data_IF_019296924357
#
_entry.id   IF_019296924357
#
_cell.length_a   1.000
_cell.length_b   1.000
_cell.length_c   1.000
_cell.angle_alpha   90.00
_cell.angle_beta   90.00
_cell.angle_gamma   90.00
#
_symmetry.space_group_name_H-M   'P 1'
#
loop_
_entity.id
_entity.type
_entity.pdbx_description
1 polymer ?
#
# COMPACT_ATOMS: atom_id res chain seq x y z
N UNK A 1 -17.63 -6.77 2.20
CA UNK A 1 -16.80 -5.50 1.74
C UNK A 1 -17.35 -4.22 2.04
N UNK A 2 -16.63 -3.65 3.08
CA UNK A 2 -16.49 -1.98 3.27
C UNK A 2 -16.98 -1.33 1.79
N UNK A 3 -16.85 0.02 2.63
CA UNK A 3 -16.78 0.89 1.45
C UNK A 3 -15.59 1.92 1.96
N UNK A 4 -14.93 2.81 1.35
CA UNK A 4 -13.76 3.07 1.74
C UNK A 4 -13.77 4.72 0.47
N UNK A 5 -14.03 5.51 1.23
CA UNK A 5 -13.89 7.06 0.33
C UNK A 5 -13.56 8.26 1.00
N UNK A 6 -12.78 9.53 0.36
CA UNK A 6 -12.62 10.74 1.11
C UNK A 6 -13.16 11.27 0.41
N UNK A 7 -13.84 12.89 1.19
CA UNK A 7 -14.25 13.98 0.72
C UNK A 7 -14.48 15.36 1.92
N UNK A 8 -13.79 16.33 0.71
CA UNK A 8 -13.79 17.64 1.90
C UNK A 8 -15.56 18.58 1.70
N UNK A 9 -16.00 19.07 2.38
CA UNK A 9 -16.70 19.66 2.72
C UNK A 9 -16.42 21.51 3.51
N UNK A 10 -16.58 22.23 2.22
CA UNK A 10 -16.29 23.43 1.94
C UNK A 10 -17.71 24.29 2.65
N UNK A 11 -17.43 25.52 3.54
CA UNK A 11 -18.20 26.46 3.59
C UNK A 11 -18.18 27.30 2.68
N UNK A 12 -19.35 27.49 1.53
CA UNK A 12 -19.01 28.74 0.58
C UNK A 12 -20.19 29.58 1.79
N UNK A 13 -18.96 30.59 2.16
CA UNK A 13 -19.44 31.92 2.63
C UNK A 13 -20.23 33.04 1.41
N UNK A 14 -21.70 33.65 1.80
CA UNK A 14 -22.12 34.24 1.26
C UNK A 14 -22.12 35.02 -0.16
N UNK A 15 -20.84 34.84 -0.63
CA UNK A 15 -20.13 35.58 -1.68
C UNK A 15 -18.97 35.09 -2.51
N UNK A 16 -19.10 33.25 -2.23
CA UNK A 16 -17.89 32.61 -2.96
C UNK A 16 -18.57 32.26 -4.11
N UNK A 17 -17.75 32.65 -5.35
CA UNK A 17 -18.20 31.94 -6.54
C UNK A 17 -17.54 30.98 -7.07
N UNK A 18 -18.12 30.18 -8.21
CA UNK A 18 -17.61 28.82 -9.06
C UNK A 18 -16.28 29.38 -9.21
N UNK A 19 -15.76 30.00 -9.81
CA UNK A 19 -14.67 31.09 -10.45
C UNK A 19 -13.90 31.43 -9.30
N UNK A 20 -13.67 31.91 -8.17
CA UNK A 20 -13.19 31.71 -7.44
C UNK A 20 -12.42 30.40 -6.75
N UNK A 21 -13.24 29.12 -6.54
CA UNK A 21 -12.86 27.93 -5.91
C UNK A 21 -12.09 27.79 -7.19
N UNK A 22 -12.28 27.82 -8.14
CA UNK A 22 -11.71 27.11 -9.64
C UNK A 22 -10.08 27.84 -9.71
N UNK A 23 -10.51 28.86 -9.21
CA UNK A 23 -8.99 30.03 -9.13
C UNK A 23 -8.24 29.25 -8.16
N UNK A 24 -8.59 29.48 -6.50
CA UNK A 24 -7.90 28.72 -5.67
C UNK A 24 -7.23 27.43 -5.76
N UNK A 25 -8.18 26.56 -6.10
CA UNK A 25 -7.84 25.07 -6.56
C UNK A 25 -6.79 25.08 -7.37
N UNK A 26 -6.58 25.77 -8.87
CA UNK A 26 -5.62 25.82 -9.57
C UNK A 26 -4.31 26.32 -9.11
N UNK A 27 -4.49 27.28 -7.84
CA UNK A 27 -3.53 28.05 -7.51
C UNK A 27 -2.88 26.90 -6.64
N UNK A 28 -3.41 26.38 -6.04
CA UNK A 28 -2.98 25.23 -4.87
C UNK A 28 -2.38 24.22 -6.10
N UNK A 29 -2.78 23.67 -7.08
CA UNK A 29 -1.95 22.76 -7.49
C UNK A 29 -0.83 23.29 -7.97
N UNK A 30 -1.15 24.43 -8.90
CA UNK A 30 0.55 24.66 -9.72
C UNK A 30 1.28 25.00 -8.58
N UNK A 31 1.16 25.37 -7.52
CA UNK A 31 2.00 25.58 -6.26
C UNK A 31 2.73 23.92 -5.91
N UNK A 32 2.30 23.31 -6.39
CA UNK A 32 2.45 21.49 -5.87
C UNK A 32 2.90 20.87 -7.49
N UNK A 33 3.42 21.97 -8.55
CA UNK A 33 3.98 21.45 -9.76
C UNK A 33 2.99 21.00 -10.66
N UNK A 34 1.69 20.93 -10.51
CA UNK A 34 0.74 20.38 -11.66
C UNK A 34 0.41 22.00 -12.17
N UNK A 35 0.09 21.41 -13.66
CA UNK A 35 -0.62 22.59 -14.43
C UNK A 35 -1.82 21.96 -14.74
N UNK A 36 -3.27 22.72 -15.13
CA UNK A 36 -4.40 22.39 -15.29
C UNK A 36 -4.10 22.54 -16.77
N UNK A 37 -5.23 21.26 -16.60
CA UNK A 37 -5.04 20.91 -18.79
C UNK A 37 -6.81 20.65 -18.34
N UNK A 38 -7.22 20.14 -20.01
CA UNK A 38 -8.33 20.13 -20.67
C UNK A 38 -8.83 18.54 -20.33
N UNK A 39 -7.85 18.05 -20.59
CA UNK A 39 -8.34 16.17 -20.65
C UNK A 39 -8.06 16.27 -19.34
N UNK A 40 -8.65 14.71 -18.88
CA UNK A 40 -8.36 13.80 -17.41
C UNK A 40 -6.34 13.03 -17.96
N UNK A 41 -5.44 13.57 -17.20
CA UNK A 41 -3.89 13.21 -17.11
C UNK A 41 -3.77 12.39 -15.93
N UNK A 42 -3.12 13.22 -14.98
CA UNK A 42 -2.64 12.56 -13.79
C UNK A 42 -3.31 12.78 -12.50
N UNK A 43 -4.14 13.72 -12.22
CA UNK A 43 -4.70 14.20 -11.09
C UNK A 43 -6.13 14.77 -11.41
N UNK A 44 -7.67 14.70 -10.95
CA UNK A 44 -8.66 15.17 -11.11
C UNK A 44 -9.20 15.72 -9.73
N UNK A 45 -9.61 17.09 -9.42
CA UNK A 45 -10.55 17.56 -8.40
C UNK A 45 -11.88 17.78 -8.96
N UNK A 46 -12.69 17.29 -8.37
CA UNK A 46 -13.97 17.88 -8.98
C UNK A 46 -14.75 18.36 -7.74
N UNK A 47 -15.33 19.55 -7.71
CA UNK A 47 -16.20 20.46 -6.70
C UNK A 47 -17.74 20.64 -7.46
N UNK A 48 -18.47 20.11 -6.13
CA UNK A 48 -20.39 20.02 -6.48
C UNK A 48 -21.01 21.11 -5.65
N UNK A 49 -21.75 21.81 -6.31
CA UNK A 49 -22.34 23.08 -5.59
C UNK A 49 -23.67 22.93 -6.72
N UNK A 50 -24.94 23.30 -5.70
CA UNK A 50 -26.11 23.24 -6.32
C UNK A 50 -26.34 24.30 -5.74
N UNK A 51 -25.95 25.44 -5.32
CA UNK A 51 -26.28 26.50 -4.37
C UNK A 51 -27.54 26.72 -3.40
N UNK A 52 -27.83 25.50 -2.63
CA UNK A 52 -29.09 24.85 -2.04
C UNK A 52 -28.56 24.79 -0.75
N UNK A 53 -27.23 24.34 -0.85
CA UNK A 53 -26.55 24.24 0.60
C UNK A 53 -25.80 25.60 0.83
N UNK A 54 -25.10 26.36 1.78
CA UNK A 54 -23.69 27.18 2.51
C UNK A 54 -22.86 26.50 2.02
N UNK A 55 -22.68 24.81 1.59
CA UNK A 55 -21.78 24.22 1.90
C UNK A 55 -21.38 23.51 0.29
N UNK A 56 -20.15 23.41 -0.46
CA UNK A 56 -19.88 22.71 -1.27
C UNK A 56 -19.15 20.95 -0.72
N UNK A 57 -19.12 20.23 -1.86
CA UNK A 57 -18.27 18.81 -1.62
C UNK A 57 -16.82 18.66 -2.45
N UNK A 58 -16.23 18.75 -2.17
CA UNK A 58 -15.08 18.27 -2.80
C UNK A 58 -14.34 17.40 -3.03
N UNK A 59 -13.94 16.23 -4.05
CA UNK A 59 -13.51 14.98 -4.16
C UNK A 59 -12.06 15.18 -4.64
N UNK A 60 -10.99 14.56 -4.14
CA UNK A 60 -9.56 14.79 -5.23
C UNK A 60 -9.52 13.18 -5.21
N UNK A 61 -8.87 12.78 -6.47
CA UNK A 61 -8.40 12.16 -7.08
C UNK A 61 -7.67 11.03 -6.02
N UNK A 62 -6.42 11.79 -5.85
CA UNK A 62 -5.32 11.42 -5.13
C UNK A 62 -5.42 11.17 -3.18
N UNK A 63 -6.78 11.09 -2.88
CA UNK A 63 -7.23 11.10 -1.57
C UNK A 63 -7.99 10.13 -1.45
N UNK A 64 -8.58 9.79 -2.48
CA UNK A 64 -9.98 8.94 -2.38
C UNK A 64 -9.18 7.20 -2.12
N UNK A 65 -8.04 7.04 -2.16
CA UNK A 65 -7.73 5.89 -1.45
C UNK A 65 -7.38 5.77 -0.34
N UNK A 66 -7.70 7.04 0.71
CA UNK A 66 -7.58 6.74 2.21
C UNK A 66 -6.34 7.64 2.31
N UNK A 67 -5.50 8.44 1.40
CA UNK A 67 -4.41 9.12 1.90
C UNK A 67 -4.73 10.31 2.68
N UNK A 68 -4.44 10.14 3.89
CA UNK A 68 -5.44 11.28 4.81
C UNK A 68 -4.54 12.41 4.82
N UNK A 69 -3.33 12.78 5.02
CA UNK A 69 -2.34 13.55 5.14
C UNK A 69 -2.45 14.41 3.46
N UNK A 70 -2.96 14.05 2.36
CA UNK A 70 -2.94 14.84 1.14
C UNK A 70 -4.68 15.43 1.32
N UNK A 71 -5.41 14.15 1.82
CA UNK A 71 -7.15 15.11 2.05
C UNK A 71 -6.65 16.55 3.09
N UNK A 72 -6.55 16.57 3.88
CA UNK A 72 -5.79 17.32 4.67
C UNK A 72 -4.95 18.43 4.43
N UNK A 73 -4.04 18.28 3.56
CA UNK A 73 -3.21 19.37 3.60
C UNK A 73 -4.50 20.34 2.10
N UNK A 74 -5.27 19.38 1.61
CA UNK A 74 -5.82 20.04 0.44
C UNK A 74 -7.21 21.03 1.27
N UNK A 75 -7.57 20.57 2.47
CA UNK A 75 -8.62 20.91 3.31
C UNK A 75 -8.31 22.11 4.02
N UNK A 76 -7.36 22.17 4.73
CA UNK A 76 -6.28 23.02 5.44
C UNK A 76 -5.96 24.28 4.12
N UNK A 77 -5.50 23.79 3.30
CA UNK A 77 -5.27 24.77 2.14
C UNK A 77 -6.29 25.80 1.62
N UNK A 78 -7.23 25.48 1.52
CA UNK A 78 -8.58 25.90 1.04
C UNK A 78 -9.30 26.53 1.76
N UNK A 79 -9.43 26.04 3.39
CA UNK A 79 -9.84 27.12 4.69
C UNK A 79 -8.93 28.16 4.45
N UNK A 80 -7.77 27.91 4.44
CA UNK A 80 -7.21 29.36 4.57
C UNK A 80 -7.35 30.24 3.53
N UNK A 81 -7.03 30.00 2.32
CA UNK A 81 -7.17 30.97 1.17
C UNK A 81 -8.36 31.57 0.81
N UNK A 82 -9.70 30.71 1.03
CA UNK A 82 -11.00 31.24 0.96
C UNK A 82 -11.48 31.83 2.57
N UNK A 83 -10.57 31.56 3.44
CA UNK A 83 -10.98 32.10 4.66
C UNK A 83 -12.21 31.69 5.56
N UNK A 84 -12.44 30.53 5.75
CA UNK A 84 -13.48 29.99 5.29
C UNK A 84 -13.47 28.56 6.56
N UNK A 85 -14.22 27.63 6.74
CA UNK A 85 -14.58 26.53 7.22
C UNK A 85 -14.52 25.24 6.06
N UNK A 86 -13.49 24.09 6.53
CA UNK A 86 -13.15 23.21 5.58
C UNK A 86 -13.50 21.72 6.53
N UNK A 87 -13.88 20.86 6.32
CA UNK A 87 -14.13 19.76 7.23
C UNK A 87 -13.81 18.52 5.60
N UNK A 88 -12.40 17.69 6.62
CA UNK A 88 -12.32 16.68 5.98
C UNK A 88 -12.42 15.10 6.15
N UNK A 89 -13.18 14.47 5.12
CA UNK A 89 -14.19 13.32 5.60
C UNK A 89 -13.16 12.09 5.44
N UNK A 90 -13.05 10.80 6.34
CA UNK A 90 -12.52 9.68 5.17
C UNK A 90 -13.31 8.72 5.90
N UNK A 91 -13.77 7.50 5.41
CA UNK A 91 -14.27 6.35 5.45
C UNK A 91 -13.28 5.42 5.21
N UNK A 92 -12.96 4.31 6.24
CA UNK A 92 -12.20 2.92 6.05
C UNK A 92 -13.34 2.25 6.45
N UNK A 93 -13.44 1.13 5.36
CA UNK A 93 -13.61 0.03 5.26
C UNK A 93 -15.00 -0.07 5.91
N UNK A 94 -15.37 0.97 6.08
CA UNK A 94 -17.46 1.32 6.54
C UNK A 94 -16.93 1.30 8.00
N UNK A 95 -15.59 0.48 8.74
CA UNK A 95 -15.64 1.06 10.02
C UNK A 95 -15.39 1.67 10.79
N UNK A 96 -14.49 2.73 10.18
CA UNK A 96 -13.84 3.96 10.39
C UNK A 96 -14.10 5.10 9.69
N UNK A 97 -14.98 5.81 10.65
CA UNK A 97 -15.11 7.90 9.96
C UNK A 97 -13.99 8.20 11.00
N UNK A 98 -13.17 9.40 10.19
CA UNK A 98 -12.03 10.02 10.81
C UNK A 98 -12.61 11.28 9.47
N UNK A 99 -12.63 12.45 10.76
CA UNK A 99 -12.94 14.05 10.27
C UNK A 99 -11.92 14.43 10.78
N UNK A 100 -11.83 15.76 9.99
CA UNK A 100 -10.84 16.96 10.77
C UNK A 100 -11.39 18.28 10.15
N UNK A 101 -11.78 19.05 11.35
CA UNK A 101 -12.26 20.72 11.16
C UNK A 101 -11.25 21.50 10.89
N UNK A 102 -11.32 22.41 10.11
CA UNK A 102 -10.79 23.66 9.84
C UNK A 102 -10.83 24.67 9.64
N UNK A 103 -10.21 25.80 9.96
CA UNK A 103 -11.01 27.19 9.64
C UNK A 103 -9.93 27.50 9.37
N UNK A 104 -9.61 28.72 8.55
CA UNK A 104 -8.52 29.56 7.84
C UNK A 104 -6.74 29.11 8.04
N UNK A 105 -6.86 27.64 7.99
CA UNK A 105 -5.38 27.35 7.53
C UNK A 105 -5.37 26.29 9.10
N UNK A 106 -6.18 26.06 10.05
CA UNK A 106 -5.93 25.74 11.31
C UNK A 106 -6.46 24.52 11.16
N UNK A 107 -5.80 23.31 11.88
CA UNK A 107 -6.73 22.32 12.41
C UNK A 107 -7.65 22.27 13.28
N UNK A 108 -8.79 22.37 14.20
CA UNK A 108 -9.45 22.95 14.97
C UNK A 108 -10.26 21.92 15.74
N UNK A 109 -10.28 20.87 15.45
CA UNK A 109 -10.14 19.48 15.81
C UNK A 109 -10.19 18.27 15.08
N UNK A 110 -10.12 17.27 15.64
CA UNK A 110 -10.62 15.76 14.78
C UNK A 110 -11.58 14.97 15.25
N UNK A 111 -12.14 14.58 14.57
CA UNK A 111 -13.09 13.69 15.11
C UNK A 111 -12.70 12.03 14.38
N UNK A 112 -13.25 11.11 15.00
CA UNK A 112 -12.83 9.48 15.06
C UNK A 112 -14.36 8.96 15.57
N UNK A 113 -14.87 8.50 14.84
CA UNK A 113 -15.80 7.30 15.84
C UNK A 113 -15.71 5.73 16.30
N UNK A 114 -14.87 5.84 16.10
CA UNK A 114 -14.05 4.41 17.07
C UNK A 114 -12.42 4.76 17.15
N UNK A 115 -12.26 4.98 18.65
CA UNK A 115 -10.79 5.42 18.71
C UNK A 115 -10.07 4.19 18.74
N UNK A 116 -10.92 2.77 19.41
CA UNK A 116 -9.50 1.93 19.59
C UNK A 116 -9.18 1.67 17.96
N UNK A 117 -10.17 1.32 16.96
CA UNK A 117 -9.73 1.47 16.20
C UNK A 117 -8.35 2.10 15.16
N UNK A 118 -9.22 3.52 15.20
CA UNK A 118 -8.40 4.32 14.91
C UNK A 118 -6.59 4.50 15.44
N UNK A 119 -6.84 3.87 16.68
CA UNK A 119 -5.46 3.40 17.35
C UNK A 119 -4.47 2.59 17.32
N UNK A 120 -5.46 1.82 16.62
CA UNK A 120 -4.46 0.31 16.27
C UNK A 120 -4.38 0.65 15.13
N UNK A 121 -5.08 1.45 14.03
CA UNK A 121 -4.37 1.53 12.74
C UNK A 121 -3.66 2.46 12.49
N UNK A 122 -3.37 3.35 13.21
CA UNK A 122 -2.17 4.54 13.39
C UNK A 122 -1.11 4.18 14.73
N UNK A 123 -1.44 3.81 14.99
CA UNK A 123 -0.43 3.46 16.65
C UNK A 123 -0.38 4.52 17.41
N UNK A 124 -1.71 5.59 17.36
CA UNK A 124 -1.83 6.19 18.43
C UNK A 124 -2.21 5.94 19.36
N UNK A 125 -2.23 7.34 20.41
CA UNK A 125 -2.83 7.29 21.69
C UNK A 125 -3.85 7.91 22.00
N UNK A 126 -4.90 8.33 21.12
CA UNK A 126 -6.18 8.86 21.32
C UNK A 126 -7.12 8.19 22.16
N UNK A 127 -7.73 9.51 23.00
CA UNK A 127 -8.43 9.30 23.93
C UNK A 127 -9.81 9.73 24.07
N UNK A 128 -10.70 10.29 23.44
CA UNK A 128 -11.52 10.87 22.74
C UNK A 128 -12.11 10.74 21.38
N UNK A 129 -13.28 10.99 20.85
CA UNK A 129 -13.64 10.92 19.98
C UNK A 129 -13.09 12.16 19.32
N UNK A 130 -14.45 13.62 19.47
CA UNK A 130 -13.36 14.79 19.44
C UNK A 130 -14.03 15.85 20.29
N UNK A 131 -14.46 17.03 20.28
CA UNK A 131 -14.76 18.06 21.39
C UNK A 131 -15.82 18.61 20.38
N UNK A 132 -17.37 18.19 20.45
CA UNK A 132 -18.54 18.53 20.45
C UNK A 132 -18.88 19.81 20.38
N UNK A 133 -18.12 21.05 20.94
CA UNK A 133 -18.31 22.21 20.74
C UNK A 133 -17.69 23.09 20.00
N UNK A 134 -16.74 22.49 19.75
CA UNK A 134 -16.14 23.04 18.44
C UNK A 134 -16.79 22.93 17.15
N UNK A 135 -17.56 21.82 16.68
CA UNK A 135 -18.46 21.36 15.94
C UNK A 135 -19.42 22.03 16.22
N UNK A 136 -20.17 22.40 17.02
CA UNK A 136 -21.30 23.35 17.16
C UNK A 136 -21.32 24.55 16.29
N UNK A 137 -20.07 24.88 15.36
CA UNK A 137 -20.00 26.69 14.85
C UNK A 137 -19.94 26.08 13.52
N UNK A 138 -20.29 25.02 12.88
CA UNK A 138 -20.63 24.42 11.62
C UNK A 138 -22.10 25.22 11.19
N UNK A 139 -22.84 25.30 12.09
CA UNK A 139 -24.03 25.60 11.24
C UNK A 139 -24.85 26.76 12.93
N UNK A 140 -25.39 27.73 12.74
CA UNK A 140 -26.22 28.54 13.64
C UNK A 140 -27.21 28.06 14.92
N UNK A 141 -27.81 27.19 14.33
CA UNK A 141 -28.35 26.03 15.14
C UNK A 141 -28.58 24.72 15.81
N UNK A 142 -26.84 24.47 15.77
CA UNK A 142 -26.80 23.19 15.62
C UNK A 142 -26.00 23.31 17.32
N UNK A 143 -26.93 21.96 18.55
CA UNK A 143 -26.59 22.18 19.98
C UNK A 143 -25.89 21.14 20.01
N UNK A 144 -24.70 21.54 20.94
CA UNK A 144 -23.56 20.39 21.51
C UNK A 144 -24.36 19.09 21.70
N UNK A 145 -25.11 18.92 22.06
CA UNK A 145 -25.95 17.59 22.80
C UNK A 145 -26.72 17.02 21.46
N UNK A 146 -26.93 17.67 20.81
CA UNK A 146 -27.07 16.66 19.00
C UNK A 146 -26.04 15.76 18.87
N UNK A 147 -24.88 16.76 18.31
CA UNK A 147 -23.29 16.13 17.98
C UNK A 147 -23.36 15.09 18.87
N UNK A 148 -23.02 15.26 20.52
CA UNK A 148 -22.96 14.39 21.57
C UNK A 148 -23.94 12.97 20.97
N UNK A 149 -25.16 13.19 20.85
CA UNK A 149 -25.96 11.94 20.81
C UNK A 149 -25.78 11.03 19.24
N UNK A 150 -25.68 12.17 18.19
CA UNK A 150 -24.90 11.30 17.01
C UNK A 150 -23.49 10.86 17.09
N UNK A 151 -22.73 11.11 18.16
CA UNK A 151 -21.38 10.10 18.31
C UNK A 151 -21.28 9.20 19.38
N UNK A 152 -22.80 9.01 20.07
CA UNK A 152 -22.35 8.36 21.12
C UNK A 152 -23.79 7.21 20.41
N UNK A 153 -24.27 7.01 18.89
CA UNK A 153 -24.74 6.16 18.60
C UNK A 153 -23.96 5.06 17.90
N UNK A 154 -24.23 3.71 18.37
CA UNK A 154 -23.58 2.83 18.32
C UNK A 154 -24.28 1.89 16.33
N UNK A 155 -23.69 2.00 15.93
CA UNK A 155 -23.80 2.41 14.12
C UNK A 155 -23.24 0.86 13.74
N UNK A 156 -23.47 0.34 12.73
CA UNK A 156 -22.89 -0.74 12.27
C UNK A 156 -21.75 -0.46 11.26
N UNK A 157 -21.82 0.89 10.67
CA UNK A 157 -21.49 1.41 9.71
C UNK A 157 -21.23 2.79 9.70
N UNK A 158 -20.00 2.99 9.56
CA UNK A 158 -19.09 4.44 9.98
C UNK A 158 -20.00 5.68 9.03
N UNK A 159 -20.85 5.51 7.57
CA UNK A 159 -21.40 5.81 7.35
C UNK A 159 -22.49 6.46 7.72
N UNK A 160 -23.28 5.83 8.33
CA UNK A 160 -24.64 5.87 9.32
C UNK A 160 -24.15 7.01 9.97
N UNK A 161 -23.29 7.58 10.22
CA UNK A 161 -22.73 8.45 11.44
C UNK A 161 -22.26 9.57 10.62
N UNK A 162 -21.46 9.66 9.31
CA UNK A 162 -21.26 10.37 8.45
C UNK A 162 -22.92 11.57 8.07
N UNK A 163 -23.78 10.13 7.70
CA UNK A 163 -25.08 10.24 7.21
C UNK A 163 -26.36 11.24 8.15
N UNK A 164 -26.11 11.41 9.10
CA UNK A 164 -26.87 11.53 10.21
C UNK A 164 -25.92 13.19 10.75
N UNK A 165 -24.67 13.45 11.08
CA UNK A 165 -23.96 14.38 10.47
C UNK A 165 -24.25 15.33 9.10
N UNK A 166 -24.22 14.70 7.97
CA UNK A 166 -24.89 15.70 6.87
C UNK A 166 -25.78 16.12 7.03
N UNK A 167 -26.75 15.39 7.59
CA UNK A 167 -28.08 16.38 7.94
C UNK A 167 -28.06 17.45 8.60
N UNK A 168 -27.38 17.47 10.18
CA UNK A 168 -27.42 17.93 10.96
C UNK A 168 -26.60 19.05 10.74
N UNK A 169 -25.56 19.03 9.69
CA UNK A 169 -24.60 19.97 9.53
C UNK A 169 -25.33 20.89 7.73
N UNK A 170 -26.28 20.20 7.42
CA UNK A 170 -26.88 20.55 5.84
C UNK A 170 -26.45 20.60 5.10
N UNK A 171 -25.49 19.56 5.00
CA UNK A 171 -24.55 19.14 3.77
C UNK A 171 -25.56 18.68 2.60
N UNK A 172 -24.99 18.24 1.45
CA UNK A 172 -25.97 17.74 0.63
C UNK A 172 -25.15 16.03 0.96
N UNK A 173 -25.90 15.30 1.67
CA UNK A 173 -26.38 13.90 1.85
C UNK A 173 -25.56 12.71 0.72
N UNK A 174 -25.99 12.90 0.00
CA UNK A 174 -25.72 12.31 -1.10
C UNK A 174 -24.13 12.25 -1.63
N UNK A 175 -23.87 13.50 -1.74
CA UNK A 175 -22.71 13.85 -1.72
C UNK A 175 -21.34 13.61 -1.19
N UNK A 176 -21.42 14.15 0.35
CA UNK A 176 -20.94 13.90 1.59
C UNK A 176 -20.63 12.38 2.07
N UNK A 177 -21.39 10.95 1.52
CA UNK A 177 -21.56 9.99 1.45
C UNK A 177 -20.69 8.95 -0.06
N UNK A 178 -19.93 10.23 -0.67
CA UNK A 178 -19.21 9.09 -1.34
C UNK A 178 -17.86 9.56 -1.91
N UNK A 179 -17.00 9.19 -2.10
CA UNK A 179 -16.00 8.99 -2.81
C UNK A 179 -15.49 9.56 -4.36
N UNK A 180 -14.58 10.16 -4.44
CA UNK A 180 -14.00 10.25 -6.07
C UNK A 180 -14.40 9.64 -7.29
N UNK A 181 -13.94 7.92 -6.36
CA UNK A 181 -13.91 6.68 -8.20
C UNK A 181 -15.61 6.41 -7.89
N UNK A 182 -16.34 6.50 -6.88
CA UNK A 182 -17.85 5.80 -6.92
C UNK A 182 -18.82 7.01 -7.29
N UNK A 183 -18.34 8.68 -7.37
CA UNK A 183 -18.79 9.56 -8.33
C UNK A 183 -18.61 9.45 -9.58
N UNK A 184 -17.11 9.02 -9.99
CA UNK A 184 -16.61 8.92 -11.51
C UNK A 184 -17.36 7.67 -12.07
N UNK A 185 -17.72 6.82 -11.23
CA UNK A 185 -18.36 5.52 -12.28
C UNK A 185 -19.94 5.82 -12.06
N UNK A 186 -20.84 6.56 -11.10
CA UNK A 186 -22.07 7.04 -11.60
C UNK A 186 -22.24 8.63 -12.70
N UNK A 187 -20.75 8.92 -12.79
CA UNK A 187 -20.85 10.09 -13.74
C UNK A 187 -20.68 11.54 -12.93
N UNK A 188 -20.70 12.56 -13.21
CA UNK A 188 -20.54 13.73 -12.75
C UNK A 188 -21.88 14.46 -13.66
N UNK A 189 -22.66 15.15 -12.61
CA UNK A 189 -24.02 15.85 -12.77
C UNK A 189 -23.71 17.12 -13.04
N UNK A 190 -24.85 17.87 -12.95
CA UNK A 190 -25.23 19.32 -12.94
C UNK A 190 -24.85 19.77 -11.61
N UNK A 191 -24.22 20.82 -11.61
CA UNK A 191 -23.24 21.53 -10.52
C UNK A 191 -22.07 20.54 -10.20
N UNK A 192 -21.28 19.55 -10.33
CA UNK A 192 -20.00 18.96 -10.50
C UNK A 192 -19.24 20.04 -11.60
N UNK A 193 -18.03 20.26 -11.56
CA UNK A 193 -17.05 20.99 -11.64
C UNK A 193 -16.08 19.73 -11.66
N UNK A 194 -15.22 19.70 -13.29
CA UNK A 194 -13.92 18.85 -13.02
C UNK A 194 -13.25 19.38 -13.52
N UNK A 195 -11.52 19.45 -12.88
CA UNK A 195 -10.64 20.42 -13.03
C UNK A 195 -9.77 19.26 -13.24
N UNK A 196 -8.55 19.12 -14.29
CA UNK A 196 -7.55 17.85 -14.67
C UNK A 196 -6.46 18.77 -14.53
N UNK A 197 -5.55 17.92 -14.10
CA UNK A 197 -4.20 18.24 -14.02
C UNK A 197 -2.74 17.65 -14.26
N UNK A 198 -2.18 18.17 -15.04
CA UNK A 198 -1.09 17.44 -15.01
C UNK A 198 0.19 17.33 -14.31
N UNK A 199 0.67 16.91 -13.70
CA UNK A 199 2.16 16.77 -13.45
C UNK A 199 3.41 17.09 -14.10
N UNK A 200 4.12 18.46 -13.79
CA UNK A 200 4.70 19.28 -14.46
C UNK A 200 6.24 18.94 -13.36
N UNK A 201 6.29 17.90 -12.61
CA UNK A 201 7.38 17.61 -11.39
C UNK A 201 8.21 17.57 -12.04
N UNK A 202 9.95 18.06 -12.61
CA UNK A 202 10.74 18.30 -13.42
C UNK A 202 11.96 16.92 -13.10
N UNK A 203 11.41 16.23 -11.86
CA UNK A 203 12.61 15.13 -11.35
C UNK A 203 12.69 14.52 -12.38
N UNK A 204 12.63 14.00 -13.43
CA UNK A 204 12.87 13.07 -14.51
C UNK A 204 12.28 11.68 -14.65
N UNK A 205 12.93 11.05 -14.96
CA UNK A 205 12.63 9.78 -15.12
C UNK A 205 12.66 8.87 -13.78
N UNK A 206 11.51 8.45 -12.94
CA UNK A 206 11.44 7.78 -11.58
C UNK A 206 11.70 6.04 -11.47
N UNK A 207 12.04 5.89 -12.88
CA UNK A 207 12.84 4.74 -13.32
C UNK A 207 13.46 4.49 -14.79
N UNK A 208 14.61 3.52 -14.43
CA UNK A 208 15.23 3.05 -15.62
C UNK A 208 15.07 1.94 -16.08
N UNK A 209 14.72 1.69 -17.46
CA UNK A 209 14.51 0.47 -18.37
C UNK A 209 15.55 -0.01 -18.92
N UNK A 210 16.51 0.34 -19.15
CA UNK A 210 17.66 -0.55 -19.79
C UNK A 210 18.46 -0.64 -19.10
N UNK A 211 18.79 -0.78 -17.85
CA UNK A 211 19.46 -1.70 -16.37
C UNK A 211 19.95 -3.23 -17.02
N UNK A 212 20.78 -3.68 -16.53
CA UNK A 212 20.69 -5.49 -16.65
C UNK A 212 19.93 -5.94 -15.75
N UNK A 213 19.45 -7.01 -16.26
CA UNK A 213 18.19 -7.82 -15.23
C UNK A 213 18.85 -8.01 -13.72
N UNK A 214 17.71 -7.66 -12.93
CA UNK A 214 18.77 -7.64 -11.48
C UNK A 214 17.71 -8.09 -10.70
N UNK A 215 18.03 -9.09 -9.97
CA UNK A 215 16.98 -10.00 -8.82
C UNK A 215 17.07 -9.19 -7.25
N UNK A 216 16.14 -8.92 -7.09
CA UNK A 216 16.09 -8.30 -5.65
C UNK A 216 15.20 -9.76 -4.24
N UNK A 217 15.61 -9.61 -3.25
CA UNK A 217 14.80 -10.50 -2.14
C UNK A 217 13.61 -9.85 -1.86
N UNK A 218 12.54 -10.09 -2.04
CA UNK A 218 11.43 -9.06 -1.78
C UNK A 218 10.84 -9.68 -0.13
N UNK A 219 10.94 -10.55 -0.11
CA UNK A 219 10.50 -11.49 1.23
C UNK A 219 10.98 -12.89 1.14
N UNK A 220 11.67 -13.16 2.63
CA UNK A 220 12.02 -14.82 2.92
C UNK A 220 11.86 -15.01 4.35
N UNK A 221 11.36 -16.18 4.74
CA UNK A 221 11.87 -16.52 6.19
C UNK A 221 12.91 -16.55 6.21
N UNK A 222 13.70 -16.12 7.03
CA UNK A 222 15.13 -16.06 7.93
C UNK A 222 15.49 -17.44 8.48
N UNK A 223 14.46 -18.17 8.81
CA UNK A 223 14.71 -19.35 9.52
C UNK A 223 13.48 -20.01 8.94
N UNK A 224 13.34 -21.79 8.95
CA UNK A 224 11.95 -22.49 9.61
C UNK A 224 12.02 -23.29 10.10
N UNK A 225 10.86 -23.51 10.92
CA UNK A 225 10.64 -24.78 11.75
C UNK A 225 9.74 -25.51 11.64
N UNK A 226 10.24 -26.73 11.19
CA UNK A 226 9.76 -28.00 10.69
C UNK A 226 9.91 -29.38 11.41
N UNK A 227 8.47 -30.25 11.02
CA UNK A 227 8.52 -31.75 11.74
C UNK A 227 8.75 -32.86 10.75
N UNK A 228 9.59 -33.73 10.73
CA UNK A 228 9.07 -34.92 10.71
C UNK A 228 7.94 -35.51 10.42
N UNK A 229 7.31 -34.94 10.67
CA UNK A 229 5.91 -35.76 10.93
C UNK A 229 4.86 -35.21 9.57
N UNK A 230 5.89 -33.75 9.55
CA UNK A 230 4.59 -33.21 7.89
C UNK A 230 5.39 -32.55 7.02
N UNK A 231 4.59 -32.80 6.14
CA UNK A 231 4.85 -32.31 4.69
C UNK A 231 5.30 -30.70 4.85
N UNK A 232 6.41 -29.98 4.22
CA UNK A 232 6.44 -28.83 4.68
C UNK A 232 6.27 -27.92 3.01
N UNK A 233 5.40 -26.51 3.59
CA UNK A 233 5.75 -25.48 2.21
C UNK A 233 6.30 -24.11 2.71
N UNK A 234 7.11 -23.94 1.90
CA UNK A 234 7.70 -22.53 2.47
C UNK A 234 7.58 -21.94 0.79
N UNK A 235 8.07 -20.37 1.04
CA UNK A 235 7.90 -19.58 0.09
C UNK A 235 9.04 -18.59 -0.04
N UNK A 236 9.39 -18.34 -1.40
CA UNK A 236 10.68 -16.93 -1.08
C UNK A 236 10.11 -16.13 -2.16
N UNK A 237 9.75 -14.96 -2.11
CA UNK A 237 9.82 -13.71 -3.04
C UNK A 237 10.83 -12.94 -3.67
N UNK A 238 10.91 -12.86 -4.68
CA UNK A 238 12.12 -12.46 -5.44
C UNK A 238 11.44 -11.34 -6.90
N UNK A 239 11.91 -10.21 -6.69
CA UNK A 239 11.48 -9.15 -8.03
C UNK A 239 12.51 -8.81 -9.25
N UNK A 240 12.53 -9.02 -10.18
CA UNK A 240 13.27 -8.46 -11.07
C UNK A 240 12.91 -6.51 -10.85
N UNK A 241 14.29 -5.98 -10.88
CA UNK A 241 14.28 -4.48 -10.95
C UNK A 241 15.08 -3.93 -12.01
N UNK A 242 15.29 -4.91 -13.01
CA UNK A 242 16.16 -4.38 -14.45
C UNK A 242 15.24 -4.77 -15.30
N UNK A 243 15.81 -4.88 -16.65
CA UNK A 243 15.03 -5.52 -18.02
C UNK A 243 14.51 -6.64 -18.08
N UNK A 244 13.54 -6.54 -18.81
CA UNK A 244 13.18 -8.17 -18.87
C UNK A 244 14.64 -9.29 -19.36
N UNK A 245 14.36 -10.61 -19.02
CA UNK A 245 15.18 -11.59 -19.41
C UNK A 245 14.44 -12.99 -19.56
N UNK A 246 15.26 -13.65 -20.50
CA UNK A 246 14.41 -15.26 -20.32
C UNK A 246 15.56 -15.74 -20.12
N UNK A 247 15.05 -16.78 -18.75
CA UNK A 247 15.80 -17.93 -17.90
C UNK A 247 16.29 -17.29 -16.89
N UNK A 248 15.74 -18.56 -15.71
CA UNK A 248 15.63 -18.39 -14.34
C UNK A 248 16.48 -19.54 -14.10
N UNK A 249 17.23 -19.73 -13.42
CA UNK A 249 18.36 -20.87 -12.77
C UNK A 249 18.74 -20.79 -11.00
N UNK A 250 18.11 -21.60 -10.37
CA UNK A 250 18.13 -21.72 -8.68
C UNK A 250 19.18 -22.25 -8.24
N UNK A 251 20.02 -22.11 -7.67
CA UNK A 251 20.65 -23.44 -7.33
C UNK A 251 20.32 -23.61 -5.46
N UNK A 252 20.10 -24.47 -5.03
CA UNK A 252 20.32 -25.15 -3.62
C UNK A 252 21.27 -25.77 -3.17
N UNK A 253 21.93 -25.31 -2.11
CA UNK A 253 23.02 -26.17 -0.89
C UNK A 253 22.69 -25.89 -0.08
N UNK A 254 23.65 -26.27 1.32
CA UNK A 254 24.08 -26.30 2.89
C UNK A 254 23.77 -27.55 3.28
N UNK A 255 23.88 -27.46 4.68
CA UNK A 255 23.85 -28.50 5.02
C UNK A 255 22.45 -29.71 4.95
N UNK A 256 21.40 -28.94 4.90
CA UNK A 256 20.33 -29.70 4.61
C UNK A 256 19.89 -30.28 3.51
N UNK A 257 20.53 -29.66 2.36
CA UNK A 257 20.99 -30.85 1.28
C UNK A 257 21.68 -31.90 1.24
N UNK A 258 23.12 -31.02 1.67
CA UNK A 258 24.25 -32.10 1.67
C UNK A 258 23.70 -33.57 2.32
N UNK A 259 23.16 -33.20 3.73
CA UNK A 259 22.54 -34.21 4.64
C UNK A 259 21.32 -34.83 4.39
N UNK A 260 21.11 -34.70 3.18
CA UNK A 260 19.37 -35.71 2.67
C UNK A 260 18.40 -35.16 3.84
N UNK A 261 18.14 -34.15 4.33
CA UNK A 261 17.56 -34.05 5.74
C UNK A 261 15.88 -33.47 4.65
N UNK A 262 15.73 -33.64 3.19
CA UNK A 262 14.86 -33.25 2.67
C UNK A 262 14.24 -34.14 1.80
N UNK A 263 13.04 -35.32 2.10
CA UNK A 263 12.50 -36.02 1.14
C UNK A 263 11.56 -35.12 -0.17
N UNK A 264 11.40 -36.04 -1.22
CA UNK A 264 10.21 -35.60 -2.09
C UNK A 264 9.93 -34.32 -2.17
N UNK A 265 11.30 -33.15 -2.67
CA UNK A 265 11.62 -31.95 -2.97
C UNK A 265 10.59 -31.46 -4.15
N UNK A 266 9.60 -30.80 -4.07
CA UNK A 266 9.44 -30.46 -5.40
C UNK A 266 9.56 -28.85 -5.31
N UNK A 267 9.35 -27.79 -6.47
CA UNK A 267 9.67 -27.01 -6.16
C UNK A 267 8.90 -26.38 -7.39
N UNK A 268 7.86 -25.25 -7.38
CA UNK A 268 7.27 -24.62 -8.60
C UNK A 268 7.26 -22.75 -8.48
N UNK A 269 7.54 -22.13 -9.45
CA UNK A 269 7.57 -20.75 -9.89
C UNK A 269 6.18 -20.31 -9.78
N UNK A 270 5.69 -19.31 -9.33
CA UNK A 270 4.46 -19.03 -9.25
C UNK A 270 4.64 -17.80 -9.63
N UNK A 271 3.73 -17.15 -11.03
CA UNK A 271 4.01 -15.58 -11.97
C UNK A 271 3.06 -14.85 -10.81
N UNK A 272 3.12 -13.56 -10.98
CA UNK A 272 1.95 -12.20 -10.63
C UNK A 272 0.47 -12.61 -11.35
N UNK A 273 0.34 -13.38 -12.47
CA UNK A 273 -0.80 -13.74 -13.41
C UNK A 273 -1.67 -15.09 -12.23
N UNK A 274 -0.34 -15.52 -11.16
CA UNK A 274 -0.77 -16.95 -10.78
C UNK A 274 -0.42 -17.82 -11.31
N UNK A 275 0.15 -17.96 -12.76
CA UNK A 275 0.73 -18.95 -13.40
C UNK A 275 1.43 -19.98 -12.51
N UNK A 276 1.73 -20.99 -12.67
CA UNK A 276 2.69 -21.77 -12.01
C UNK A 276 3.16 -22.69 -12.72
N UNK A 277 4.37 -22.72 -12.56
CA UNK A 277 5.54 -23.46 -13.91
C UNK A 277 6.43 -24.33 -12.88
N UNK A 278 6.32 -25.87 -13.13
CA UNK A 278 7.45 -26.80 -12.62
C UNK A 278 7.97 -26.86 -13.20
N UNK A 279 9.31 -26.50 -12.02
CA UNK A 279 10.68 -27.21 -13.16
C UNK A 279 11.13 -28.42 -12.56
N UNK A 280 12.21 -29.27 -13.29
CA UNK A 280 12.58 -30.32 -12.91
C UNK A 280 14.19 -30.34 -11.95
N UNK A 281 13.98 -30.67 -10.59
CA UNK A 281 14.89 -30.90 -9.93
C UNK A 281 16.49 -31.71 -10.26
N UNK A 282 17.16 -31.38 -10.14
CA UNK A 282 18.73 -31.74 -11.14
C UNK A 282 19.57 -31.50 -9.72
N UNK A 283 20.36 -33.06 -9.52
CA UNK A 283 21.72 -33.25 -8.75
C UNK A 283 22.45 -32.31 -9.05
N UNK A 284 23.74 -31.71 -8.52
CA UNK A 284 24.54 -30.97 -9.24
C UNK A 284 25.64 -30.87 -7.95
N UNK A 285 26.93 -31.34 -8.80
CA UNK A 285 28.74 -30.95 -8.20
C UNK A 285 28.77 -29.49 -8.10
N UNK A 286 28.74 -28.37 -6.78
CA UNK A 286 28.71 -27.80 -6.95
C UNK A 286 30.38 -27.53 -6.01
N UNK A 287 31.59 -26.24 -6.43
CA UNK A 287 32.28 -26.44 -6.24
C UNK A 287 32.89 -24.44 -4.73
N UNK A 288 33.38 -25.07 -3.80
CA UNK A 288 33.96 -23.33 -3.26
C UNK A 288 35.01 -22.72 -3.89
N UNK A 289 34.89 -21.56 -4.57
CA UNK A 289 35.98 -20.42 -5.02
C UNK A 289 37.57 -21.00 -4.75
N UNK A 290 37.32 -21.05 -3.31
CA UNK A 290 38.89 -21.50 -2.69
C UNK A 290 39.08 -22.97 -1.81
N UNK A 291 38.36 -23.91 -2.53
CA UNK A 291 38.44 -25.33 -2.20
C UNK A 291 37.86 -25.53 -3.46
N UNK A 292 38.42 -25.75 -4.43
CA UNK A 292 37.50 -26.65 -5.77
C UNK A 292 37.58 -27.81 -5.93
N UNK A 293 38.94 -28.43 -5.12
CA UNK A 293 38.96 -29.91 -5.29
C UNK A 293 37.38 -30.61 -4.14
N UNK A 294 37.36 -30.16 -3.55
CA UNK A 294 36.46 -30.80 -2.65
C UNK A 294 34.50 -29.71 -3.18
N UNK A 295 34.40 -30.68 -4.27
CA UNK A 295 32.96 -31.03 -4.79
C UNK A 295 31.52 -30.92 -2.98
N UNK A 296 30.75 -30.60 -2.85
CA UNK A 296 29.39 -30.64 -2.37
C UNK A 296 27.93 -30.83 -3.18
N UNK A 297 27.40 -31.43 -2.42
CA UNK A 297 26.35 -31.72 -3.37
C UNK A 297 24.98 -30.70 -3.72
N UNK A 298 24.68 -29.97 -4.34
CA UNK A 298 23.95 -29.19 -4.58
C UNK A 298 22.53 -29.84 -5.48
N UNK A 299 21.58 -29.16 -5.28
CA UNK A 299 20.28 -29.40 -6.38
C UNK A 299 19.83 -28.37 -7.29
N UNK A 300 19.36 -27.89 -8.52
CA UNK A 300 18.93 -27.16 -9.06
C UNK A 300 17.89 -27.55 -10.22
N UNK A 301 17.71 -25.86 -10.19
CA UNK A 301 16.10 -26.07 -11.00
C UNK A 301 16.57 -25.08 -12.54
N UNK A 302 16.28 -25.18 -13.57
CA UNK A 302 16.22 -24.40 -14.76
C UNK A 302 14.95 -24.00 -14.89
N UNK A 303 14.85 -22.69 -15.78
CA UNK A 303 13.27 -22.73 -16.42
C UNK A 303 13.65 -21.81 -17.08
N UNK A 304 14.55 -22.47 -18.55
CA UNK A 304 15.51 -21.52 -19.59
C UNK A 304 14.74 -20.78 -20.58
N UNK A 305 13.02 -21.24 -20.85
CA UNK A 305 12.20 -20.75 -21.32
C UNK A 305 11.32 -19.37 -20.90
N UNK A 306 11.35 -19.10 -19.52
CA UNK A 306 10.86 -18.25 -18.68
C UNK A 306 11.40 -17.11 -18.80
N UNK A 307 10.14 -16.12 -19.69
CA UNK A 307 10.10 -15.04 -19.43
C UNK A 307 10.10 -14.10 -18.44
N UNK A 308 11.28 -13.39 -17.86
CA UNK A 308 11.22 -12.66 -16.13
C UNK A 308 10.59 -11.49 -16.93
N UNK A 309 9.71 -11.12 -16.49
CA UNK A 309 9.09 -9.54 -16.42
C UNK A 309 10.12 -8.23 -16.05
N UNK A 310 10.30 -7.87 -16.68
CA UNK A 310 10.61 -6.46 -16.92
C UNK A 310 10.13 -5.56 -15.60
N UNK A 311 11.17 -5.46 -14.77
CA UNK A 311 10.87 -4.52 -13.45
C UNK A 311 11.38 -2.74 -13.64
N UNK A 312 11.73 -2.16 -12.67
CA UNK A 312 12.30 -0.77 -12.97
C UNK A 312 12.78 -0.77 -11.52
N UNK A 313 14.11 0.22 -11.70
CA UNK A 313 15.28 0.40 -11.13
C UNK A 313 14.76 1.45 -10.50
N UNK A 314 14.68 1.64 -9.25
CA UNK A 314 14.19 3.41 -8.99
C UNK A 314 15.08 3.96 -8.86
N UNK A 315 15.46 4.89 -9.66
CA UNK A 315 16.26 6.45 -9.91
C UNK A 315 16.26 7.37 -8.89
N UNK A 316 15.23 7.70 -8.77
CA UNK A 316 15.19 8.43 -7.45
C UNK A 316 13.61 7.55 -6.52
N UNK A 317 13.62 8.27 -4.99
CA UNK A 317 12.41 8.26 -4.51
C UNK A 317 11.23 8.49 -5.45
N UNK A 318 10.07 7.70 -4.95
CA UNK A 318 8.80 7.85 -5.39
C UNK A 318 8.14 9.33 -4.43
N UNK A 319 7.88 10.29 -5.61
CA UNK A 319 7.72 11.56 -5.02
C UNK A 319 6.01 12.29 -4.90
N UNK A 320 5.47 11.54 -5.43
CA UNK A 320 4.11 11.76 -5.71
C UNK A 320 3.32 10.11 -5.57
N UNK A 321 1.54 9.99 -5.26
CA UNK A 321 0.61 8.97 -5.03
C UNK A 321 1.20 8.43 -6.68
N UNK A 322 0.88 8.50 -7.95
CA UNK A 322 0.93 8.60 -9.17
C UNK A 322 2.51 7.48 -9.19
N UNK A 323 3.24 8.49 -8.40
CA UNK A 323 4.54 7.40 -9.01
C UNK A 323 4.89 6.22 -8.14
N UNK A 324 4.26 6.17 -6.77
CA UNK A 324 4.08 5.12 -5.59
C UNK A 324 3.01 4.16 -6.17
N UNK A 325 1.82 4.33 -6.89
CA UNK A 325 0.91 3.50 -7.70
C UNK A 325 2.03 2.85 -8.83
N UNK A 326 2.40 3.20 -9.79
CA UNK A 326 3.19 2.81 -10.32
C UNK A 326 4.44 1.57 -10.13
N UNK A 327 4.95 2.42 -9.34
CA UNK A 327 6.37 1.81 -8.74
C UNK A 327 5.33 0.44 -7.74
N UNK A 328 4.00 0.58 -7.43
CA UNK A 328 3.57 -0.60 -6.76
C UNK A 328 2.74 -1.86 -7.63
N UNK A 329 2.51 -1.11 -9.24
CA UNK A 329 2.04 -1.94 -10.41
C UNK A 329 3.66 -2.69 -10.88
N UNK A 330 4.56 -2.21 -11.18
CA UNK A 330 5.47 -2.60 -12.17
C UNK A 330 6.27 -3.22 -10.80
N UNK A 331 6.22 -3.01 -9.27
CA UNK A 331 6.42 -4.62 -8.12
C UNK A 331 6.22 -5.11 -8.56
N UNK A 332 4.84 -5.26 -8.76
CA UNK A 332 3.85 -6.59 -8.39
C UNK A 332 3.85 -7.46 -9.94
N UNK A 333 4.01 -6.64 -11.04
CA UNK A 333 4.31 -7.47 -12.34
C UNK A 333 5.48 -8.22 -12.37
N UNK A 334 6.85 -7.61 -11.72
CA UNK A 334 8.20 -7.94 -11.88
C UNK A 334 8.14 -9.21 -11.04
N UNK A 335 6.85 -9.17 -10.03
CA UNK A 335 7.08 -10.58 -8.83
C UNK A 335 6.83 -11.81 -9.11
N UNK A 336 7.99 -12.82 -8.62
CA UNK A 336 8.23 -13.99 -8.69
C UNK A 336 8.19 -14.93 -7.42
N UNK A 337 6.84 -15.58 -7.22
CA UNK A 337 6.76 -16.36 -5.99
C UNK A 337 7.88 -18.08 -6.18
N UNK A 338 8.88 -18.25 -5.50
CA UNK A 338 9.37 -19.39 -5.43
C UNK A 338 8.24 -20.36 -4.42
N UNK A 339 7.72 -21.43 -4.55
CA UNK A 339 6.95 -22.33 -3.68
C UNK A 339 8.04 -23.87 -3.76
N UNK A 340 8.42 -23.74 -2.32
CA UNK A 340 9.06 -25.35 -2.27
C UNK A 340 8.11 -25.83 -1.57
N UNK A 341 7.57 -27.24 -1.62
CA UNK A 341 6.79 -28.55 -0.97
C UNK A 341 8.07 -29.58 -0.79
N UNK A 342 8.30 -29.64 0.76
CA UNK A 342 9.05 -31.00 1.21
C UNK A 342 8.83 -32.19 2.40
N UNK A 343 9.21 -32.85 2.27
CA UNK A 343 9.08 -33.78 4.09
C UNK A 343 10.98 -33.78 4.49
N UNK A 344 10.93 -33.21 5.51
CA UNK A 344 11.94 -33.12 6.36
C UNK A 344 12.15 -35.07 6.84
N UNK A 345 13.72 -35.21 7.19
CA UNK A 345 13.52 -36.48 7.65
C UNK A 345 14.56 -36.54 8.89
N UNK A 346 15.57 -36.01 9.27
CA UNK A 346 16.35 -35.84 10.05
C UNK A 346 15.95 -34.67 10.96
N UNK A 347 16.29 -34.64 12.32
CA UNK A 347 15.82 -33.71 13.15
C UNK A 347 17.74 -32.92 13.29
N UNK A 348 17.54 -31.88 13.64
CA UNK A 348 18.97 -31.18 13.86
C UNK A 348 18.41 -29.68 13.34
N UNK A 349 19.15 -28.76 13.57
CA UNK A 349 19.56 -27.44 13.04
C UNK A 349 20.70 -27.65 11.70
N UNK A 350 19.79 -26.77 10.46
CA UNK A 350 20.47 -27.14 9.26
C UNK A 350 20.91 -25.86 8.34
N UNK A 351 21.68 -25.43 7.63
CA UNK A 351 21.69 -24.72 6.72
C UNK A 351 20.94 -24.85 4.82
N UNK A 352 20.08 -24.22 5.12
CA UNK A 352 19.69 -24.16 3.18
C UNK A 352 19.83 -22.75 3.08
N UNK A 353 20.95 -22.99 1.66
CA UNK A 353 21.35 -21.82 1.24
C UNK A 353 20.48 -22.01 -0.38
N UNK A 354 20.04 -20.67 -0.98
CA UNK A 354 19.97 -20.42 -1.84
C UNK A 354 20.24 -19.19 -3.04
N UNK A 355 20.21 -19.94 -4.09
CA UNK A 355 20.85 -18.39 -5.19
C UNK A 355 20.05 -18.46 -6.65
N UNK A 356 18.92 -17.58 -6.67
CA UNK A 356 18.28 -17.19 -7.33
C UNK A 356 19.12 -16.61 -8.58
N UNK A 357 19.20 -16.79 -10.13
CA UNK A 357 19.80 -15.66 -10.84
C UNK A 357 18.77 -16.02 -12.47
N UNK A 358 19.34 -14.90 -12.54
CA UNK A 358 18.55 -14.91 -14.61
C UNK A 358 20.18 -16.00 -15.34
N UNK A 359 19.37 -16.40 -16.24
CA UNK A 359 20.44 -17.06 -17.11
C UNK A 359 21.58 -16.15 -17.90
N UNK A 360 20.88 -15.06 -18.46
CA UNK A 360 21.79 -14.25 -19.44
C UNK A 360 22.02 -13.42 -18.23
N UNK A 361 22.45 -13.46 -17.11
CA UNK A 361 23.25 -12.27 -16.16
C UNK A 361 23.17 -12.95 -14.85
N UNK A 362 24.20 -13.67 -14.91
CA UNK A 362 24.20 -14.82 -13.78
C UNK A 362 24.80 -14.13 -12.34
N UNK A 363 25.40 -12.84 -13.07
CA UNK A 363 26.07 -12.06 -11.63
C UNK A 363 25.28 -11.07 -10.77
N UNK A 364 24.03 -10.96 -11.65
CA UNK A 364 22.67 -10.40 -10.70
C UNK A 364 21.62 -10.81 -10.25
N UNK A 365 22.06 -12.03 -9.74
CA UNK A 365 21.38 -12.92 -8.84
C UNK A 365 21.25 -12.30 -7.38
N UNK A 366 20.49 -12.88 -6.85
CA UNK A 366 20.69 -12.96 -5.46
C UNK A 366 20.91 -14.05 -4.55
N UNK A 367 21.38 -14.40 -3.31
CA UNK A 367 22.09 -15.42 -2.29
C UNK A 367 21.37 -15.00 -1.14
N UNK A 368 21.14 -15.89 -0.41
CA UNK A 368 20.27 -16.10 0.72
C UNK A 368 20.70 -17.18 1.57
N UNK A 369 20.35 -17.46 2.95
CA UNK A 369 20.60 -18.83 3.89
C UNK A 369 19.50 -18.38 4.57
N UNK A 370 18.98 -19.90 4.95
CA UNK A 370 17.58 -19.88 5.48
C UNK A 370 18.34 -21.60 6.71
N UNK A 371 18.06 -21.16 7.87
CA UNK A 371 18.04 -21.83 9.13
C UNK A 371 17.19 -22.80 9.00
N UNK A 372 17.09 -23.97 9.00
CA UNK A 372 16.25 -25.20 9.14
C UNK A 372 15.75 -25.93 10.57
N UNK A 373 15.28 -25.62 11.48
CA UNK A 373 15.13 -26.20 12.79
C UNK A 373 13.96 -27.84 12.55
N UNK A 374 14.69 -28.69 12.73
CA UNK A 374 13.92 -30.21 12.45
C UNK A 374 13.57 -30.29 13.61
N UNK A 375 12.33 -30.16 14.05
CA UNK A 375 12.08 -31.18 15.85
C UNK A 375 12.70 -30.94 16.98
N UNK A 376 13.27 -29.22 16.89
CA UNK A 376 13.86 -29.11 17.82
C UNK A 376 13.24 -29.06 19.32
N UNK A 377 13.55 -28.77 20.22
CA UNK A 377 12.95 -28.46 21.43
C UNK A 377 12.91 -26.89 21.47
N UNK A 378 11.68 -26.20 21.92
CA UNK A 378 11.44 -25.26 21.93
C UNK A 378 12.23 -24.18 22.66
N UNK A 379 12.73 -24.32 23.95
CA UNK A 379 13.86 -24.00 24.56
C UNK A 379 15.33 -23.84 24.17
N UNK A 380 15.47 -25.22 23.19
CA UNK A 380 16.48 -24.97 22.44
C UNK A 380 17.01 -23.95 21.17
N UNK A 381 16.14 -24.41 20.65
CA UNK A 381 15.45 -23.20 19.39
C UNK A 381 15.52 -22.04 19.83
N UNK A 382 14.98 -21.86 21.43
CA UNK A 382 14.85 -19.81 21.30
C UNK A 382 16.37 -19.51 22.27
N UNK A 383 16.99 -19.90 22.26
CA UNK A 383 18.34 -20.24 22.60
C UNK A 383 19.32 -19.76 21.58
N UNK A 384 18.99 -20.81 20.49
CA UNK A 384 19.92 -20.72 19.32
C UNK A 384 19.53 -19.93 18.14
N UNK A 385 18.23 -19.48 18.19
CA UNK A 385 17.20 -17.79 17.50
C UNK A 385 18.08 -17.35 18.14
N UNK A 386 17.97 -16.74 19.35
CA UNK A 386 18.46 -15.84 20.06
C UNK A 386 20.29 -15.26 20.15
N UNK A 387 21.27 -16.79 19.58
CA UNK A 387 22.31 -16.35 19.15
C UNK A 387 22.34 -15.57 17.75
N UNK A 388 21.60 -16.11 16.87
CA UNK A 388 21.79 -15.74 16.06
C UNK A 388 21.24 -14.29 15.52
N UNK A 389 21.04 -13.95 16.77
CA UNK A 389 19.50 -12.12 16.54
C UNK A 389 18.87 -12.29 15.71
N UNK A 390 17.83 -13.59 15.90
CA UNK A 390 16.52 -13.48 15.35
C UNK A 390 15.05 -13.06 16.53
N UNK A 391 14.75 -11.95 16.55
CA UNK A 391 13.49 -11.80 17.26
C UNK A 391 13.10 -12.64 17.72
N UNK A 392 12.71 -13.39 18.65
CA UNK A 392 11.58 -14.18 19.27
C UNK A 392 10.50 -13.36 19.78
#
# INVERSE_FOLDING_TARGET
MGSSFANIQLKAANALSVEQVVQVITELMENNLFEKVEEPEDRSIVFSWDGSSPWLTIYDEFSDDGDQDILDALAEALSLKLGTLAVSNSVYDSDLLYMKLFNQGKCLDTFVNDVDIYNEMTESKRRRQGVPSKWASLAEEISKEEITRIWGEETVFAEDTLWELSKLYSWNTDRSCTGFRYKKDVGWGEGDNVLHFRDNNPAGKLFEEQGPTRLELVSYQSYLDCSTESEETTYFSYSNTGRSAVGISIMMWGSAISGNCFESMEACLILHDGARISGQMEDIELHYPDLPDKPFLGKMLRFDELVIPAGATLLREASTPKEMTTLLERNSHSRMLMKYTFKPVNSGVYEWCFSVRPNTEPMNGVTHVVKVFIDIPKEEERAIKKEFGFYV
#
